data_IF_484207203243
#
_entry.id   IF_484207203243
#
_cell.length_a   1.000
_cell.length_b   1.000
_cell.length_c   1.000
_cell.angle_alpha   90.00
_cell.angle_beta   90.00
_cell.angle_gamma   90.00
#
_symmetry.space_group_name_H-M   'P 1'
#
loop_
_entity.id
_entity.type
_entity.pdbx_description
1 polymer ?
#
# COMPACT_ATOMS: atom_id res chain seq x y z
N UNK A 1 -45.70 -9.12 17.37
CA UNK A 1 -44.14 -9.75 16.97
C UNK A 1 -43.68 -8.26 16.64
N UNK A 2 -42.82 -7.48 17.85
CA UNK A 2 -41.89 -6.45 17.02
C UNK A 2 -41.22 -6.30 15.87
N UNK A 3 -41.45 -5.55 15.15
CA UNK A 3 -40.00 -5.33 14.20
C UNK A 3 -39.01 -4.43 14.90
N UNK A 4 -38.32 -5.45 14.81
CA UNK A 4 -36.83 -5.42 15.40
C UNK A 4 -36.77 -3.44 14.36
N UNK A 5 -36.32 -2.83 15.68
CA UNK A 5 -36.02 -0.92 14.97
C UNK A 5 -34.42 -1.15 15.01
N UNK A 6 -34.49 -1.02 13.08
CA UNK A 6 -32.71 -0.72 12.85
C UNK A 6 -32.46 0.53 13.46
N UNK A 7 -31.73 0.24 14.51
CA UNK A 7 -30.92 1.52 15.11
C UNK A 7 -29.49 2.07 14.20
N UNK A 8 -30.00 2.66 13.69
CA UNK A 8 -29.32 3.94 12.56
C UNK A 8 -28.12 3.88 13.75
N UNK A 9 -26.63 3.05 13.89
CA UNK A 9 -25.50 3.26 14.71
C UNK A 9 -24.83 4.75 14.04
N UNK A 10 -24.98 5.52 14.08
CA UNK A 10 -23.60 6.72 14.10
C UNK A 10 -22.79 6.43 14.57
N UNK A 11 -21.71 6.00 13.61
CA UNK A 11 -20.37 5.51 14.15
C UNK A 11 -19.74 6.72 14.54
N UNK A 12 -19.00 7.08 15.94
CA UNK A 12 -18.25 8.11 15.89
C UNK A 12 -16.86 8.19 14.60
N UNK A 13 -16.32 9.28 14.85
CA UNK A 13 -15.86 9.75 13.72
C UNK A 13 -14.18 9.12 13.45
N UNK A 14 -13.55 8.12 14.48
CA UNK A 14 -12.78 7.31 13.95
C UNK A 14 -13.33 5.68 13.20
N UNK A 15 -14.34 5.44 13.95
CA UNK A 15 -14.86 3.85 13.81
C UNK A 15 -15.68 4.38 11.87
N UNK A 16 -16.50 5.12 11.26
CA UNK A 16 -17.11 5.86 10.48
C UNK A 16 -16.09 5.56 9.37
N UNK A 17 -15.05 6.33 9.53
CA UNK A 17 -13.71 6.28 8.68
C UNK A 17 -13.21 4.39 8.26
N UNK A 18 -13.18 3.67 9.57
CA UNK A 18 -12.98 2.48 9.11
C UNK A 18 -13.88 1.54 8.80
N UNK A 19 -14.73 1.77 9.22
CA UNK A 19 -16.51 0.79 8.24
C UNK A 19 -15.91 1.54 6.63
N UNK A 20 -16.14 2.50 6.57
CA UNK A 20 -15.96 3.20 4.91
C UNK A 20 -15.13 2.64 4.06
N UNK A 21 -13.74 2.58 5.00
CA UNK A 21 -12.31 2.14 4.44
C UNK A 21 -12.64 0.17 4.41
N UNK A 22 -13.12 -0.35 5.41
CA UNK A 22 -13.67 -1.97 5.19
C UNK A 22 -14.68 -2.09 4.14
N UNK A 23 -15.61 -1.26 3.84
CA UNK A 23 -16.42 -1.23 2.43
C UNK A 23 -15.77 -1.15 0.98
N UNK A 24 -15.20 -0.11 1.18
CA UNK A 24 -14.22 -0.03 0.30
C UNK A 24 -13.76 -0.82 -0.07
N UNK A 25 -12.92 -1.58 0.70
CA UNK A 25 -11.85 -2.74 0.83
C UNK A 25 -12.68 -4.34 0.29
N UNK A 26 -13.68 -4.41 0.52
CA UNK A 26 -14.86 -5.00 0.03
C UNK A 26 -15.49 -5.22 -1.11
N UNK A 27 -14.93 -4.08 -1.78
CA UNK A 27 -16.10 -3.67 -3.11
C UNK A 27 -15.33 -4.08 -4.28
N UNK A 28 -13.92 -4.53 -4.24
CA UNK A 28 -13.23 -5.20 -5.50
C UNK A 28 -13.20 -6.12 -5.80
N UNK A 29 -12.91 -6.67 -6.88
CA UNK A 29 -12.82 -8.40 -6.96
C UNK A 29 -11.61 -8.89 -6.19
N UNK A 30 -11.89 -10.38 -5.92
CA UNK A 30 -10.98 -11.38 -5.50
C UNK A 30 -9.78 -11.36 -6.64
N UNK A 31 -8.68 -10.90 -5.68
CA UNK A 31 -7.14 -11.00 -6.79
C UNK A 31 -6.74 -12.53 -7.07
N UNK A 32 -6.69 -12.73 -8.60
CA UNK A 32 -6.84 -14.11 -9.06
C UNK A 32 -5.32 -14.99 -7.88
N UNK A 33 -5.62 -16.05 -7.57
CA UNK A 33 -4.91 -16.66 -7.07
C UNK A 33 -3.72 -16.78 -7.48
N UNK A 34 -3.06 -16.84 -8.82
CA UNK A 34 -2.19 -17.12 -9.57
C UNK A 34 -0.77 -15.89 -9.13
N UNK A 35 -1.73 -14.33 -8.74
CA UNK A 35 -1.01 -13.30 -8.49
C UNK A 35 -1.03 -13.03 -6.28
N UNK A 36 -1.29 -14.22 -6.26
CA UNK A 36 -0.97 -14.18 -4.72
C UNK A 36 0.41 -13.74 -4.03
N UNK A 37 1.11 -14.71 -4.61
CA UNK A 37 2.80 -14.54 -4.05
C UNK A 37 3.26 -13.25 -4.71
N UNK A 38 3.32 -13.09 -5.91
CA UNK A 38 3.64 -11.87 -6.24
C UNK A 38 3.16 -10.62 -5.34
N UNK A 39 2.09 -10.36 -4.74
CA UNK A 39 1.01 -9.33 -4.11
C UNK A 39 1.90 -9.53 -2.91
N UNK A 40 2.64 -10.69 -2.53
CA UNK A 40 3.07 -10.68 -1.16
C UNK A 40 4.81 -10.33 -1.77
N UNK A 41 5.11 -10.24 -2.53
CA UNK A 41 6.28 -10.01 -2.64
C UNK A 41 6.59 -7.88 -3.01
N UNK A 42 5.68 -7.99 -3.57
CA UNK A 42 5.12 -6.43 -3.68
C UNK A 42 4.51 -5.81 -2.44
N UNK A 43 4.15 -5.80 -1.88
CA UNK A 43 3.62 -5.78 -0.07
C UNK A 43 5.05 -5.89 0.59
N UNK A 44 6.01 -6.74 0.00
CA UNK A 44 7.16 -6.95 1.03
C UNK A 44 8.22 -5.89 0.62
N UNK A 45 8.25 -5.60 -1.03
CA UNK A 45 9.30 -4.70 -1.50
C UNK A 45 8.98 -3.40 -0.81
N UNK A 46 7.61 -2.89 -0.72
CA UNK A 46 7.03 -1.19 -0.58
C UNK A 46 7.23 -1.24 0.93
N UNK A 47 7.12 -2.21 1.87
CA UNK A 47 7.60 -2.11 2.90
C UNK A 47 9.53 -1.63 3.27
N UNK A 48 9.94 -2.68 2.58
CA UNK A 48 11.24 -2.37 2.14
C UNK A 48 11.79 -1.13 2.09
N UNK A 49 10.94 -0.58 0.66
CA UNK A 49 11.46 0.71 -0.06
C UNK A 49 10.87 1.64 1.15
N UNK A 50 10.04 1.46 1.51
CA UNK A 50 9.65 2.56 2.70
C UNK A 50 10.28 3.01 4.05
N UNK A 51 10.56 1.89 4.30
CA UNK A 51 11.48 1.78 5.50
C UNK A 51 13.18 2.05 4.91
N UNK A 52 13.24 2.37 3.80
CA UNK A 52 14.47 2.20 3.24
C UNK A 52 14.47 3.98 3.15
N UNK A 53 13.75 4.63 2.87
CA UNK A 53 13.33 6.25 2.50
C UNK A 53 13.34 6.66 3.93
N UNK A 54 12.43 6.30 4.88
CA UNK A 54 12.50 6.74 6.25
C UNK A 54 13.50 7.01 7.19
N UNK A 55 15.16 6.03 6.93
CA UNK A 55 16.07 5.98 7.67
C UNK A 55 16.69 7.22 7.13
N UNK A 56 16.71 7.49 5.61
CA UNK A 56 17.92 8.57 5.61
C UNK A 56 16.83 9.91 6.15
N UNK A 57 15.78 10.35 6.03
CA UNK A 57 14.53 10.86 6.59
C UNK A 57 15.00 11.24 7.80
N UNK A 58 14.93 10.54 8.31
CA UNK A 58 14.95 10.42 10.50
C UNK A 58 16.57 10.50 10.64
N UNK A 59 17.05 10.41 9.92
CA UNK A 59 18.71 10.48 10.21
C UNK A 59 19.40 12.12 9.42
N UNK A 60 18.18 12.69 8.62
CA UNK A 60 18.71 14.10 8.26
C UNK A 60 17.88 15.27 9.15
N UNK A 61 16.65 14.41 9.82
CA UNK A 61 16.08 15.09 10.91
C UNK A 61 16.49 15.15 12.70
N UNK A 62 17.87 14.52 12.21
CA UNK A 62 18.48 14.42 13.67
C UNK A 62 18.11 13.47 14.66
N UNK A 63 16.71 12.60 14.44
CA UNK A 63 16.30 12.46 15.24
C UNK A 63 16.75 10.64 15.53
N UNK A 64 17.81 10.40 14.45
CA UNK A 64 18.63 9.03 15.14
C UNK A 64 19.84 9.41 14.73
N UNK A 65 20.78 8.47 14.98
CA UNK A 65 22.35 8.80 14.98
C UNK A 65 22.46 9.06 13.51
N UNK A 66 23.32 9.84 12.86
CA UNK A 66 23.47 9.90 11.66
C UNK A 66 24.09 8.67 10.90
N UNK A 67 23.76 8.44 9.47
CA UNK A 67 23.87 6.96 9.06
C UNK A 67 25.59 7.40 8.50
N UNK A 68 26.35 6.34 8.18
CA UNK A 68 27.84 6.90 7.70
C UNK A 68 27.70 7.39 6.08
N UNK A 69 26.69 7.44 5.62
CA UNK A 69 26.67 7.83 4.01
C UNK A 69 26.89 9.42 3.95
N UNK A 70 27.86 9.86 3.01
CA UNK A 70 28.63 10.94 2.81
C UNK A 70 27.52 12.17 1.95
N UNK A 71 26.78 11.21 1.52
CA UNK A 71 25.89 11.99 0.44
C UNK A 71 24.33 11.08 0.54
N UNK A 72 23.37 12.18 1.71
CA UNK A 72 22.34 11.78 1.85
C UNK A 72 21.21 11.83 0.61
N UNK A 73 21.34 12.68 0.09
CA UNK A 73 20.26 13.02 -1.30
C UNK A 73 20.54 11.69 -2.06
N UNK A 74 21.81 11.04 -2.47
CA UNK A 74 21.95 9.89 -3.22
C UNK A 74 21.90 8.95 -2.53
N UNK A 75 21.45 8.25 -1.04
CA UNK A 75 20.40 7.64 -0.33
C UNK A 75 19.29 7.22 -0.47
N UNK A 76 18.70 9.08 -0.14
CA UNK A 76 17.23 8.96 -0.68
C UNK A 76 17.09 8.56 -2.22
N UNK A 77 17.54 8.90 -3.36
CA UNK A 77 17.64 8.90 -4.70
C UNK A 77 17.62 6.91 -5.10
N UNK A 78 18.53 6.24 -4.37
CA UNK A 78 18.15 5.18 -4.18
C UNK A 78 17.21 4.49 -3.64
N UNK A 79 16.56 4.93 -2.89
CA UNK A 79 15.86 4.16 -1.78
C UNK A 79 14.50 4.81 -3.05
N UNK A 80 14.62 5.43 -3.22
CA UNK A 80 12.90 6.28 -4.53
C UNK A 80 13.41 5.01 -5.54
N UNK A 81 14.57 5.01 -6.21
CA UNK A 81 14.73 4.12 -7.55
C UNK A 81 14.03 2.57 -7.25
N UNK A 82 14.70 2.38 -5.83
CA UNK A 82 14.12 1.09 -5.72
C UNK A 82 12.80 0.45 -5.27
N UNK A 83 11.87 2.06 -4.96
CA UNK A 83 10.73 2.02 -4.46
C UNK A 83 9.49 2.05 -5.58
N UNK A 84 10.26 2.69 -6.33
CA UNK A 84 9.14 3.36 -7.64
C UNK A 84 8.57 2.08 -7.85
N UNK A 85 9.46 0.75 -8.49
CA UNK A 85 8.53 -0.39 -9.00
C UNK A 85 7.63 -1.19 -7.84
N UNK A 86 7.72 -1.09 -6.57
CA UNK A 86 6.98 -1.36 -5.81
C UNK A 86 5.65 -0.43 -5.92
N UNK A 87 5.68 0.92 -5.89
CA UNK A 87 4.65 1.71 -5.80
C UNK A 87 3.33 1.66 -7.18
N UNK A 88 4.76 1.31 -8.42
CA UNK A 88 3.80 1.06 -9.93
C UNK A 88 3.63 -0.16 -9.07
N UNK A 89 3.29 -1.07 -8.80
CA UNK A 89 2.62 -2.55 -8.76
C UNK A 89 1.42 -2.41 -7.63
N UNK A 90 1.59 -1.83 -7.10
CA UNK A 90 0.68 -1.35 -6.11
C UNK A 90 -0.39 -0.40 -6.95
N UNK A 91 -0.06 0.32 -7.51
CA UNK A 91 -1.25 1.33 -8.45
C UNK A 91 -1.64 0.27 -9.74
N UNK A 92 -1.18 -0.56 -9.90
CA UNK A 92 -1.41 -1.40 -10.85
C UNK A 92 -2.45 -2.24 -10.45
N UNK A 93 -2.14 -2.81 -9.15
CA UNK A 93 -3.09 -4.10 -8.30
C UNK A 93 -4.41 -3.02 -7.90
N UNK A 94 -3.98 -1.72 -7.33
CA UNK A 94 -5.22 -1.20 -6.97
C UNK A 94 -6.13 -0.70 -8.02
N UNK A 95 -6.04 -0.29 -9.61
CA UNK A 95 -6.78 -0.25 -10.66
C UNK A 95 -6.90 -1.32 -11.12
N UNK A 96 -6.49 -2.96 -11.43
CA UNK A 96 -6.78 -4.29 -11.78
C UNK A 96 -8.02 -4.64 -10.57
N UNK A 97 -8.16 -4.74 -9.34
CA UNK A 97 -9.06 -4.73 -7.85
C UNK A 97 -10.49 -3.68 -8.19
N UNK A 98 -9.80 -2.40 -8.94
CA UNK A 98 -11.28 -1.09 -9.22
C UNK A 98 -11.85 -1.31 -10.35
N UNK A 99 -11.26 -2.36 -11.19
CA UNK A 99 -12.08 -2.09 -12.71
C UNK A 99 -10.92 -1.03 -13.24
N UNK A 100 -10.67 -0.30 -13.09
CA UNK A 100 -10.13 0.62 -13.82
C UNK A 100 -9.62 0.59 -14.99
N UNK A 101 -10.57 1.69 -16.09
CA UNK A 101 -10.10 1.29 -17.50
C UNK A 101 -8.83 1.23 -17.95
N UNK A 102 -7.80 0.30 -18.67
CA UNK A 102 -6.54 0.41 -18.66
C UNK A 102 -5.71 -0.42 -17.89
N UNK A 103 -6.70 -0.97 -16.63
CA UNK A 103 -5.72 -1.68 -15.88
C UNK A 103 -5.97 -3.08 -16.19
N UNK A 104 -5.04 -4.18 -16.54
CA UNK A 104 -5.42 -5.89 -16.19
C UNK A 104 -4.07 -6.16 -15.85
N UNK A 105 -4.80 -7.32 -15.17
CA UNK A 105 -3.40 -8.35 -14.02
C UNK A 105 -2.59 -8.77 -15.00
N UNK A 106 -2.98 -8.92 -16.12
CA UNK A 106 -1.62 -9.69 -16.77
C UNK A 106 -0.31 -8.44 -16.81
N UNK A 107 -0.64 -7.02 -16.39
CA UNK A 107 0.60 -5.77 -16.08
C UNK A 107 1.11 -6.21 -14.98
N UNK A 108 0.76 -6.98 -14.23
CA UNK A 108 1.57 -7.50 -13.09
C UNK A 108 2.82 -8.20 -13.23
N UNK A 109 3.66 -8.34 -13.53
CA UNK A 109 4.61 -9.45 -13.48
C UNK A 109 4.49 -10.11 -12.37
N UNK A 110 4.32 -11.66 -13.11
CA UNK A 110 4.32 -13.03 -12.39
C UNK A 110 5.41 -13.11 -11.81
N UNK A 111 5.94 -13.15 -10.51
CA UNK A 111 7.12 -13.93 -9.34
C UNK A 111 6.69 -15.52 -9.38
N UNK A 112 7.12 -16.51 -10.27
CA UNK A 112 6.74 -17.66 -9.67
C UNK A 112 7.21 -18.49 -8.21
#
# INVERSE_FOLDING_TARGET
MEKGKARNFRYSFPLSAIHRAKKWWDAGDPIPETHRKSMWEIIALDLFGLVAIMLPILSYLEIINPLPFKNVLSLIGVCLLTWIPGLYMTICTIGCWRRIPGFSWGMIPYFD
#
